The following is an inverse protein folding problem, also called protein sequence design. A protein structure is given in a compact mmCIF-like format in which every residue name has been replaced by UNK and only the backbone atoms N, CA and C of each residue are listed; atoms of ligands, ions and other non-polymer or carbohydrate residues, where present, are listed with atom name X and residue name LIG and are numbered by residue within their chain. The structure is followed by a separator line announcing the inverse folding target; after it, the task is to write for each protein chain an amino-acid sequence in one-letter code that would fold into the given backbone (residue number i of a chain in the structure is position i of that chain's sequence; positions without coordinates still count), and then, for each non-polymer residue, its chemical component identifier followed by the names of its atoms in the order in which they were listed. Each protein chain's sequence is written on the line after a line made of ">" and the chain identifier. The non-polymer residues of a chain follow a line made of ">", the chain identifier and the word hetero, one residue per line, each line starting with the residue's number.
data_IF_866806083666
#
_entry.id   IF_866806083666
#
_cell.length_a   1.000
_cell.length_b   1.000
_cell.length_c   1.000
_cell.angle_alpha   90.00
_cell.angle_beta   90.00
_cell.angle_gamma   90.00
#
_symmetry.space_group_name_H-M   'P 1'
#
loop_
_entity.id
_entity.type
_entity.pdbx_description
1 polymer ?
2 non-polymer ?
3 water ?
#
# COMPACT_ATOMS: atom_id res chain seq x y z
N UNK A 10 17.49 6.86 23.28
CA UNK A 10 18.32 5.68 22.98
C UNK A 10 19.21 5.90 21.75
N UNK A 11 18.67 6.52 20.70
CA UNK A 11 19.47 6.78 19.51
C UNK A 11 19.17 8.13 18.84
N UNK A 12 19.87 8.41 17.76
CA UNK A 12 19.74 9.67 17.02
C UNK A 12 18.34 10.04 16.55
N UNK A 13 17.42 9.09 16.59
CA UNK A 13 16.05 9.36 16.15
C UNK A 13 15.14 9.88 17.26
N UNK A 14 15.54 9.67 18.51
CA UNK A 14 14.74 10.13 19.65
C UNK A 14 14.42 11.62 19.57
N UNK A 15 13.26 12.01 20.11
CA UNK A 15 12.83 13.41 20.09
C UNK A 15 12.02 13.74 21.36
N UNK A 16 12.03 15.01 21.80
CA UNK A 16 11.28 15.37 23.00
C UNK A 16 9.80 15.67 22.71
N UNK A 17 8.92 15.07 23.51
CA UNK A 17 7.47 15.23 23.35
C UNK A 17 6.98 16.68 23.29
N UNK A 18 7.85 17.64 23.61
CA UNK A 18 7.46 19.04 23.59
C UNK A 18 7.70 19.66 22.23
N UNK A 19 8.14 18.84 21.29
CA UNK A 19 8.37 19.30 19.93
C UNK A 19 7.06 19.10 19.18
N UNK A 20 6.36 18.02 19.55
CA UNK A 20 5.07 17.65 18.97
C UNK A 20 3.89 18.47 19.47
N UNK A 21 2.80 18.41 18.71
CA UNK A 21 1.56 19.11 19.02
C UNK A 21 0.44 18.37 18.29
N UNK A 22 -0.17 17.40 18.96
CA UNK A 22 -1.24 16.61 18.38
C UNK A 22 -2.51 17.43 18.09
N UNK A 23 -2.46 18.23 17.01
CA UNK A 23 -3.55 19.10 16.58
C UNK A 23 -4.89 18.44 16.25
N UNK A 24 -4.88 17.41 15.40
CA UNK A 24 -6.11 16.72 15.01
C UNK A 24 -5.96 15.19 15.13
N UNK A 25 -7.04 14.51 15.49
CA UNK A 25 -7.02 13.05 15.62
C UNK A 25 -7.51 12.44 14.31
N UNK A 26 -6.56 12.01 13.48
CA UNK A 26 -6.88 11.43 12.17
C UNK A 26 -7.59 10.06 12.16
N UNK A 27 -7.26 9.20 13.12
CA UNK A 27 -7.87 7.89 13.18
C UNK A 27 -7.82 7.27 14.56
N UNK A 28 -8.23 6.01 14.67
CA UNK A 28 -8.23 5.29 15.95
C UNK A 28 -7.21 4.17 15.91
N UNK A 29 -7.49 3.07 16.61
CA UNK A 29 -6.56 1.96 16.63
C UNK A 29 -7.04 0.76 17.42
N UNK A 32 -3.48 1.91 19.72
CA UNK A 32 -2.95 3.25 19.53
C UNK A 32 -3.85 4.11 18.66
N UNK A 33 -3.28 5.15 18.05
CA UNK A 33 -4.05 6.04 17.17
C UNK A 33 -3.15 6.92 16.31
N UNK A 34 -3.77 7.67 15.39
CA UNK A 34 -3.00 8.53 14.49
C UNK A 34 -3.50 9.98 14.54
N UNK A 35 -2.57 10.91 14.74
CA UNK A 35 -2.89 12.34 14.82
C UNK A 35 -2.11 13.16 13.79
N UNK A 36 -2.49 14.42 13.66
CA UNK A 36 -1.83 15.33 12.74
C UNK A 36 -1.08 16.36 13.58
N UNK A 37 0.05 15.94 14.14
CA UNK A 37 0.84 16.84 14.97
C UNK A 37 1.61 17.87 14.17
N UNK A 38 2.66 18.39 14.79
CA UNK A 38 3.54 19.39 14.18
C UNK A 38 4.85 19.41 14.95
N UNK A 39 5.88 18.87 14.32
CA UNK A 39 7.21 18.77 14.92
C UNK A 39 7.96 20.09 14.95
N UNK A 40 8.44 20.45 16.15
CA UNK A 40 9.18 21.69 16.36
C UNK A 40 8.33 22.91 15.99
N UNK A 41 7.03 22.78 16.22
CA UNK A 41 6.08 23.84 15.94
C UNK A 41 6.12 24.51 14.58
N UNK A 42 6.86 23.92 13.63
CA UNK A 42 6.97 24.50 12.30
C UNK A 42 6.78 23.47 11.18
N UNK A 43 6.92 22.20 11.52
CA UNK A 43 6.81 21.14 10.54
C UNK A 43 5.53 20.30 10.70
N UNK A 44 4.73 20.23 9.64
CA UNK A 44 3.51 19.44 9.68
C UNK A 44 3.93 17.98 9.58
N UNK A 45 3.42 17.16 10.49
CA UNK A 45 3.76 15.75 10.51
C UNK A 45 2.57 14.90 10.93
N UNK A 46 2.78 13.60 10.99
CA UNK A 46 1.75 12.66 11.39
C UNK A 46 2.27 11.97 12.64
N UNK A 47 1.44 11.87 13.67
CA UNK A 47 1.84 11.24 14.92
C UNK A 47 1.04 9.99 15.25
N UNK A 48 1.71 8.84 15.27
CA UNK A 48 1.06 7.58 15.62
C UNK A 48 1.42 7.29 17.07
N UNK A 49 0.41 7.12 17.90
CA UNK A 49 0.63 6.86 19.32
C UNK A 49 0.26 5.41 19.66
N UNK A 50 0.55 5.00 20.89
CA UNK A 50 0.25 3.64 21.35
C UNK A 50 -0.44 3.68 22.71
N UNK A 51 -1.56 2.96 22.82
CA UNK A 51 -2.31 2.89 24.06
C UNK A 51 -1.96 1.61 24.79
N UNK A 52 -1.04 1.68 25.78
CA UNK A 52 -0.63 0.50 26.55
C UNK A 52 -1.77 -0.14 27.34
N UNK A 54 -1.19 -1.59 23.14
CA UNK A 54 -1.55 -2.82 23.84
C UNK A 54 -0.42 -3.85 23.74
N UNK A 55 0.54 -3.60 22.85
CA UNK A 55 1.67 -4.50 22.67
C UNK A 55 2.90 -3.96 23.38
N UNK A 56 3.94 -4.78 23.47
CA UNK A 56 5.18 -4.36 24.13
C UNK A 56 5.74 -3.13 23.44
N UNK A 57 6.44 -2.26 24.19
CA UNK A 57 7.00 -1.07 23.57
C UNK A 57 8.03 -1.43 22.51
N UNK A 58 8.88 -2.42 22.82
CA UNK A 58 9.90 -2.87 21.90
C UNK A 58 9.29 -3.57 20.68
N UNK A 59 8.02 -3.97 20.82
CA UNK A 59 7.30 -4.62 19.73
C UNK A 59 6.76 -3.54 18.81
N UNK A 60 6.17 -2.51 19.42
CA UNK A 60 5.60 -1.38 18.70
C UNK A 60 6.71 -0.63 17.96
N UNK A 61 7.90 -0.58 18.56
CA UNK A 61 9.03 0.11 17.97
C UNK A 61 9.73 -0.68 16.85
N UNK A 62 9.21 -1.86 16.54
CA UNK A 62 9.81 -2.68 15.48
C UNK A 62 9.48 -1.99 14.17
N UNK A 63 8.33 -1.31 14.16
CA UNK A 63 7.85 -0.58 12.99
C UNK A 63 8.77 0.59 12.66
N UNK A 64 9.39 1.14 13.72
CA UNK A 64 10.30 2.26 13.58
C UNK A 64 11.70 1.80 13.19
N UNK A 65 12.13 0.68 13.77
CA UNK A 65 13.44 0.14 13.47
C UNK A 65 13.60 -0.08 11.98
N UNK A 66 12.57 -0.64 11.35
CA UNK A 66 12.58 -0.92 9.92
C UNK A 66 12.62 0.36 9.07
N UNK A 67 11.86 1.37 9.49
CA UNK A 67 11.80 2.63 8.76
C UNK A 67 13.09 3.44 8.79
N UNK A 68 14.10 2.96 9.52
CA UNK A 68 15.38 3.65 9.60
C UNK A 68 16.33 3.09 8.55
N UNK A 69 16.03 1.90 8.07
CA UNK A 69 16.86 1.24 7.07
C UNK A 69 16.30 1.34 5.65
N UNK A 70 15.11 1.91 5.52
CA UNK A 70 14.47 2.06 4.21
C UNK A 70 14.14 3.52 3.91
N UNK A 71 14.88 4.12 2.97
CA UNK A 71 14.63 5.52 2.60
C UNK A 71 14.44 5.70 1.11
N UNK A 72 13.18 5.80 0.68
CA UNK A 72 12.86 5.95 -0.74
C UNK A 72 11.70 6.94 -0.92
N UNK A 73 11.64 7.55 -2.11
CA UNK A 73 10.60 8.52 -2.43
C UNK A 73 9.15 8.03 -2.33
N UNK A 74 8.91 6.75 -2.64
CA UNK A 74 7.57 6.20 -2.60
C UNK A 74 7.30 5.41 -1.32
N UNK A 75 8.05 5.76 -0.28
CA UNK A 75 7.92 5.13 1.01
C UNK A 75 7.74 6.25 2.04
N UNK A 76 6.77 6.09 2.92
CA UNK A 76 6.54 7.08 3.96
C UNK A 76 7.81 7.15 4.80
N UNK A 77 8.34 8.36 4.98
CA UNK A 77 9.58 8.52 5.74
C UNK A 77 9.41 8.71 7.23
N UNK A 78 10.32 8.12 7.98
CA UNK A 78 10.32 8.24 9.44
C UNK A 78 11.05 9.54 9.74
N UNK A 79 10.59 10.29 10.72
CA UNK A 79 11.26 11.53 11.09
C UNK A 79 11.91 11.41 12.48
N UNK A 80 11.16 10.93 13.47
CA UNK A 80 11.68 10.78 14.81
C UNK A 80 10.73 9.97 15.73
N UNK A 81 11.28 9.43 16.82
CA UNK A 81 10.50 8.64 17.77
C UNK A 81 10.42 9.25 19.16
N UNK A 82 9.63 8.60 20.02
CA UNK A 82 9.44 9.01 21.41
C UNK A 82 9.23 7.72 22.20
N UNK A 83 10.33 7.14 22.68
CA UNK A 83 10.29 5.89 23.43
C UNK A 83 9.66 5.99 24.83
N UNK A 84 9.15 7.16 25.19
CA UNK A 84 8.52 7.32 26.48
C UNK A 84 7.01 7.46 26.32
N UNK A 87 4.20 6.00 23.64
CA UNK A 87 5.17 5.92 22.55
C UNK A 87 4.69 6.65 21.31
N UNK A 88 5.59 7.39 20.66
CA UNK A 88 5.25 8.15 19.45
C UNK A 88 6.17 7.79 18.27
N UNK A 89 5.59 7.79 17.07
CA UNK A 89 6.33 7.52 15.84
C UNK A 89 5.95 8.70 14.95
N UNK A 90 6.94 9.50 14.56
CA UNK A 90 6.70 10.67 13.73
C UNK A 90 7.19 10.39 12.31
N UNK A 91 6.40 10.75 11.32
CA UNK A 91 6.75 10.53 9.92
C UNK A 91 6.25 11.71 9.12
N UNK A 92 6.53 11.72 7.83
CA UNK A 92 6.04 12.80 6.96
C UNK A 92 4.52 12.70 6.93
N UNK A 93 3.85 13.82 6.63
CA UNK A 93 2.40 13.88 6.57
C UNK A 93 1.86 13.78 5.14
N UNK A 94 0.95 12.82 4.91
CA UNK A 94 0.32 12.62 3.59
C UNK A 94 -1.05 13.28 3.68
N UNK A 95 -1.17 14.46 3.11
CA UNK A 95 -2.40 15.23 3.17
C UNK A 95 -3.71 14.62 2.71
N UNK A 96 -3.68 13.48 2.01
CA UNK A 96 -4.94 12.89 1.52
C UNK A 96 -5.30 11.51 2.03
N UNK A 97 -4.87 11.17 3.25
CA UNK A 97 -5.19 9.88 3.82
C UNK A 97 -4.77 8.68 2.98
N UNK A 98 -5.35 7.52 3.25
CA UNK A 98 -5.03 6.30 2.51
C UNK A 98 -5.59 6.25 1.06
N UNK A 99 -5.17 5.25 0.30
CA UNK A 99 -5.65 5.12 -1.07
C UNK A 99 -7.14 4.75 -1.03
N UNK A 100 -7.49 3.91 -0.06
CA UNK A 100 -8.87 3.47 0.11
C UNK A 100 -9.82 4.64 0.31
N UNK A 101 -9.54 5.47 1.33
CA UNK A 101 -10.41 6.62 1.59
C UNK A 101 -10.48 7.51 0.37
N UNK A 102 -9.33 7.71 -0.28
CA UNK A 102 -9.21 8.54 -1.46
C UNK A 102 -10.04 8.03 -2.64
N UNK A 103 -9.96 6.72 -2.91
CA UNK A 103 -10.72 6.12 -4.02
C UNK A 103 -12.21 6.16 -3.69
N UNK A 104 -12.53 5.99 -2.41
CA UNK A 104 -13.90 5.98 -1.91
C UNK A 104 -14.45 7.36 -1.62
N UNK A 105 -13.60 8.36 -1.60
CA UNK A 105 -14.06 9.71 -1.36
C UNK A 105 -14.70 10.21 -2.64
N UNK A 106 -15.03 11.50 -2.71
CA UNK A 106 -15.63 12.07 -3.89
C UNK A 106 -14.59 12.33 -4.96
N UNK A 107 -13.37 11.86 -4.71
CA UNK A 107 -12.29 12.04 -5.67
C UNK A 107 -12.29 10.85 -6.61
N UNK A 108 -12.68 9.70 -6.07
CA UNK A 108 -12.75 8.47 -6.83
C UNK A 108 -13.58 8.51 -8.11
N UNK A 109 -14.51 9.44 -8.24
CA UNK A 109 -15.31 9.47 -9.47
C UNK A 109 -14.61 10.23 -10.57
N UNK A 110 -13.64 11.04 -10.18
CA UNK A 110 -12.89 11.85 -11.13
C UNK A 110 -11.65 11.13 -11.65
N UNK A 111 -11.22 10.10 -10.94
CA UNK A 111 -10.04 9.34 -11.34
C UNK A 111 -10.34 8.43 -12.52
N UNK A 112 -9.45 8.43 -13.51
CA UNK A 112 -9.61 7.57 -14.66
C UNK A 112 -8.36 6.69 -14.76
N UNK A 113 -8.36 5.79 -15.73
CA UNK A 113 -7.24 4.86 -15.85
C UNK A 113 -5.85 5.50 -15.77
N UNK A 114 -5.60 6.58 -16.52
CA UNK A 114 -4.27 7.21 -16.46
C UNK A 114 -3.84 7.59 -15.02
N UNK A 115 -4.73 8.24 -14.28
CA UNK A 115 -4.42 8.63 -12.91
C UNK A 115 -4.29 7.43 -11.99
N UNK A 116 -4.92 6.32 -12.37
CA UNK A 116 -4.84 5.12 -11.56
C UNK A 116 -3.61 4.28 -11.89
N UNK A 117 -3.15 4.32 -13.14
CA UNK A 117 -1.97 3.55 -13.50
C UNK A 117 -0.75 4.27 -12.94
N UNK A 118 -0.84 5.58 -12.90
CA UNK A 118 0.22 6.43 -12.39
C UNK A 118 0.50 6.11 -10.90
N UNK A 119 -0.56 5.86 -10.14
CA UNK A 119 -0.43 5.52 -8.73
C UNK A 119 0.06 4.08 -8.58
N UNK A 120 -0.44 3.20 -9.43
CA UNK A 120 -0.07 1.79 -9.40
C UNK A 120 1.42 1.69 -9.62
N UNK A 121 1.93 2.45 -10.58
CA UNK A 121 3.35 2.45 -10.90
C UNK A 121 4.23 3.01 -9.79
N UNK A 122 3.76 4.04 -9.10
CA UNK A 122 4.52 4.64 -8.01
C UNK A 122 4.64 3.65 -6.89
N UNK A 123 3.53 2.96 -6.62
CA UNK A 123 3.50 1.96 -5.57
C UNK A 123 4.46 0.82 -5.93
N UNK A 124 4.47 0.48 -7.22
CA UNK A 124 5.34 -0.58 -7.70
C UNK A 124 6.79 -0.17 -7.49
N UNK A 125 7.06 1.13 -7.60
CA UNK A 125 8.41 1.64 -7.46
C UNK A 125 8.98 1.59 -6.03
N UNK A 126 8.16 1.92 -5.05
CA UNK A 126 8.64 1.85 -3.69
C UNK A 126 8.88 0.39 -3.36
N UNK A 127 8.09 -0.49 -3.97
CA UNK A 127 8.20 -1.93 -3.76
C UNK A 127 9.38 -2.50 -4.54
N UNK A 128 9.80 -1.78 -5.57
CA UNK A 128 10.95 -2.21 -6.36
C UNK A 128 12.16 -1.89 -5.49
N UNK A 129 12.06 -0.85 -4.67
CA UNK A 129 13.13 -0.49 -3.76
C UNK A 129 13.15 -1.58 -2.68
N UNK A 130 11.97 -1.92 -2.16
CA UNK A 130 11.86 -2.95 -1.15
C UNK A 130 12.48 -4.23 -1.71
N UNK A 131 12.06 -4.58 -2.92
CA UNK A 131 12.56 -5.78 -3.57
C UNK A 131 14.07 -5.80 -3.56
N UNK A 132 14.70 -4.74 -4.07
CA UNK A 132 16.15 -4.64 -4.10
C UNK A 132 16.77 -4.73 -2.69
N UNK A 133 16.08 -4.16 -1.71
CA UNK A 133 16.55 -4.17 -0.33
C UNK A 133 16.41 -5.54 0.32
N UNK A 134 15.84 -6.49 -0.40
CA UNK A 134 15.63 -7.84 0.13
C UNK A 134 14.68 -7.91 1.32
N UNK A 135 13.76 -6.95 1.41
CA UNK A 135 12.78 -6.97 2.50
C UNK A 135 11.42 -7.39 1.91
N UNK A 136 10.45 -7.61 2.78
CA UNK A 136 9.09 -7.98 2.40
C UNK A 136 8.14 -7.14 3.27
N UNK A 137 7.09 -6.57 2.68
CA UNK A 137 6.14 -5.74 3.41
C UNK A 137 5.12 -6.61 4.16
N UNK A 138 4.63 -7.65 3.49
CA UNK A 138 3.67 -8.60 4.05
C UNK A 138 2.22 -8.14 4.07
N UNK A 139 1.98 -6.83 4.03
CA UNK A 139 0.60 -6.34 4.04
C UNK A 139 0.38 -5.20 3.04
N UNK A 140 0.85 -5.44 1.82
CA UNK A 140 0.68 -4.47 0.74
C UNK A 140 -0.79 -4.52 0.29
N UNK A 141 -1.50 -3.43 0.54
CA UNK A 141 -2.89 -3.28 0.14
C UNK A 141 -3.27 -1.81 0.13
N UNK A 142 -4.39 -1.49 -0.51
CA UNK A 142 -4.81 -0.10 -0.62
C UNK A 142 -4.92 0.65 0.71
N UNK A 143 -5.22 -0.07 1.78
CA UNK A 143 -5.35 0.56 3.10
C UNK A 143 -4.02 1.02 3.69
N UNK A 144 -2.92 0.43 3.21
CA UNK A 144 -1.60 0.79 3.69
C UNK A 144 -0.81 1.51 2.62
N UNK A 145 -1.48 2.34 1.82
CA UNK A 145 -0.80 3.12 0.80
C UNK A 145 -1.37 4.52 0.93
N UNK A 146 -0.56 5.44 1.47
CA UNK A 146 -0.97 6.83 1.69
C UNK A 146 -0.89 7.70 0.44
N UNK A 147 -1.68 8.77 0.43
CA UNK A 147 -1.73 9.66 -0.71
C UNK A 147 -1.52 11.08 -0.23
N UNK A 148 -0.74 11.84 -1.00
CA UNK A 148 -0.47 13.22 -0.67
C UNK A 148 -0.97 14.09 -1.80
N UNK A 149 -0.34 15.25 -1.98
CA UNK A 149 -0.74 16.18 -3.04
C UNK A 149 -0.33 15.69 -4.42
N UNK A 150 -1.08 16.10 -5.44
CA UNK A 150 -0.78 15.71 -6.83
C UNK A 150 -0.65 14.19 -7.01
N UNK A 151 -1.68 13.45 -6.64
CA UNK A 151 -1.69 11.99 -6.77
C UNK A 151 -0.40 11.27 -6.37
N UNK A 152 0.24 11.77 -5.32
CA UNK A 152 1.45 11.16 -4.82
C UNK A 152 1.04 10.00 -3.93
N UNK A 153 1.76 8.90 -4.03
CA UNK A 153 1.44 7.73 -3.25
C UNK A 153 2.71 7.18 -2.62
N UNK A 154 2.58 6.62 -1.42
CA UNK A 154 3.72 6.06 -0.72
C UNK A 154 3.30 4.86 0.11
N UNK A 155 4.15 3.84 0.11
CA UNK A 155 3.88 2.64 0.89
C UNK A 155 4.01 3.01 2.35
N UNK A 156 3.17 2.41 3.19
CA UNK A 156 3.18 2.70 4.62
C UNK A 156 2.85 1.48 5.46
N UNK A 157 2.19 1.71 6.60
CA UNK A 157 1.81 0.65 7.54
C UNK A 157 1.17 1.25 8.80
N UNK A 158 0.35 0.45 9.47
CA UNK A 158 -0.30 0.82 10.73
C UNK A 158 -1.13 -0.33 11.32
N UNK A 159 -0.44 -1.20 12.06
CA UNK A 159 -1.08 -2.34 12.68
C UNK A 159 -0.35 -3.64 12.42
N UNK A 178 -6.08 -10.53 6.59
CA UNK A 178 -6.22 -10.00 5.22
C UNK A 178 -5.93 -11.11 4.23
N UNK A 179 -6.68 -12.19 4.33
CA UNK A 179 -6.46 -13.31 3.42
C UNK A 179 -6.92 -12.99 2.01
N UNK A 180 -7.91 -12.11 1.87
CA UNK A 180 -8.39 -11.72 0.56
C UNK A 180 -7.32 -10.94 -0.21
N UNK A 181 -6.21 -10.67 0.47
CA UNK A 181 -5.08 -9.91 -0.09
C UNK A 181 -3.76 -10.67 -0.05
N UNK A 182 -3.77 -11.79 0.67
CA UNK A 182 -2.59 -12.63 0.88
C UNK A 182 -2.44 -13.82 -0.04
N UNK A 183 -1.22 -14.00 -0.55
CA UNK A 183 -0.89 -15.10 -1.47
C UNK A 183 -1.01 -16.49 -0.82
N UNK A 184 -1.58 -17.46 -1.55
CA UNK A 184 -1.77 -18.84 -1.08
C UNK A 184 -0.67 -19.41 -0.18
N UNK A 185 0.55 -19.46 -0.71
CA UNK A 185 1.68 -19.98 0.03
C UNK A 185 1.89 -19.24 1.37
N UNK A 186 1.62 -17.93 1.38
CA UNK A 186 1.80 -17.11 2.58
C UNK A 186 0.82 -17.48 3.68
N UNK A 187 -0.46 -17.34 3.39
CA UNK A 187 -1.52 -17.64 4.33
C UNK A 187 -1.61 -19.12 4.72
N UNK A 188 -1.18 -20.01 3.84
CA UNK A 188 -1.25 -21.43 4.11
C UNK A 188 -0.04 -22.02 4.82
N UNK A 189 1.17 -21.57 4.47
CA UNK A 189 2.38 -22.12 5.06
C UNK A 189 3.35 -21.08 5.65
N UNK A 190 2.92 -19.83 5.71
CA UNK A 190 3.77 -18.78 6.25
C UNK A 190 4.91 -18.40 5.32
N UNK A 191 4.88 -18.90 4.09
CA UNK A 191 5.92 -18.62 3.11
C UNK A 191 5.79 -17.20 2.56
N UNK A 192 6.20 -16.21 3.34
CA UNK A 192 6.12 -14.82 2.89
C UNK A 192 7.41 -14.40 2.19
N UNK A 193 7.29 -13.92 0.97
CA UNK A 193 8.44 -13.45 0.21
C UNK A 193 8.01 -12.16 -0.46
N UNK A 194 8.86 -11.63 -1.32
CA UNK A 194 8.52 -10.41 -2.02
C UNK A 194 7.60 -10.83 -3.18
N UNK A 195 7.61 -12.13 -3.50
CA UNK A 195 6.76 -12.68 -4.56
C UNK A 195 5.36 -12.82 -4.04
N UNK A 196 5.22 -12.86 -2.71
CA UNK A 196 3.89 -12.95 -2.09
C UNK A 196 3.32 -11.52 -2.07
N UNK A 197 4.21 -10.54 -2.09
CA UNK A 197 3.76 -9.15 -2.12
C UNK A 197 3.29 -8.87 -3.53
N UNK A 198 3.94 -9.49 -4.51
CA UNK A 198 3.57 -9.33 -5.91
C UNK A 198 2.11 -9.79 -6.04
N UNK A 199 1.74 -10.80 -5.27
CA UNK A 199 0.37 -11.29 -5.28
C UNK A 199 -0.56 -10.18 -4.79
N UNK A 200 -0.17 -9.54 -3.67
CA UNK A 200 -0.95 -8.47 -3.07
C UNK A 200 -1.10 -7.23 -3.95
N UNK A 201 -0.06 -6.96 -4.75
CA UNK A 201 -0.08 -5.82 -5.66
C UNK A 201 -1.16 -6.14 -6.68
N UNK A 202 -1.17 -7.37 -7.17
CA UNK A 202 -2.19 -7.76 -8.13
C UNK A 202 -3.58 -7.41 -7.62
N UNK A 203 -3.84 -7.70 -6.34
CA UNK A 203 -5.14 -7.42 -5.70
C UNK A 203 -5.32 -5.89 -5.54
N UNK A 204 -4.22 -5.15 -5.50
CA UNK A 204 -4.25 -3.70 -5.38
C UNK A 204 -4.78 -3.11 -6.67
N UNK A 205 -4.38 -3.70 -7.80
CA UNK A 205 -4.87 -3.23 -9.09
C UNK A 205 -6.40 -3.38 -9.16
N UNK A 206 -6.95 -4.47 -8.66
CA UNK A 206 -8.40 -4.61 -8.70
C UNK A 206 -9.05 -3.52 -7.82
N UNK A 207 -8.33 -3.07 -6.80
CA UNK A 207 -8.82 -2.01 -5.92
C UNK A 207 -8.74 -0.68 -6.65
N UNK A 208 -7.65 -0.45 -7.37
CA UNK A 208 -7.54 0.80 -8.09
C UNK A 208 -8.53 0.82 -9.24
N UNK A 209 -8.66 -0.32 -9.93
CA UNK A 209 -9.58 -0.42 -11.06
C UNK A 209 -11.05 -0.41 -10.67
N UNK A 210 -11.37 -0.80 -9.43
CA UNK A 210 -12.76 -0.79 -8.98
C UNK A 210 -12.95 0.40 -8.08
N UNK A 211 -11.86 1.14 -7.91
CA UNK A 211 -11.86 2.35 -7.09
C UNK A 211 -12.29 2.13 -5.64
N UNK A 212 -11.68 1.15 -4.98
CA UNK A 212 -11.99 0.93 -3.57
C UNK A 212 -12.84 -0.23 -3.11
N UNK A 213 -13.46 -0.96 -4.03
CA UNK A 213 -14.29 -2.08 -3.63
C UNK A 213 -13.46 -3.21 -3.09
N UNK A 214 -14.04 -3.98 -2.17
CA UNK A 214 -13.37 -5.13 -1.55
C UNK A 214 -13.15 -6.23 -2.61
N UNK A 215 -11.96 -6.83 -2.64
CA UNK A 215 -11.74 -7.89 -3.63
C UNK A 215 -12.60 -9.10 -3.31
N UNK A 216 -12.91 -9.88 -4.35
CA UNK A 216 -13.72 -11.10 -4.21
C UNK A 216 -15.07 -10.76 -3.64
N UNK A 217 -15.81 -9.85 -4.27
CA UNK A 217 -17.15 -9.46 -3.78
C UNK A 217 -18.11 -10.63 -3.54
N UNK A 218 -18.87 -10.54 -2.45
CA UNK A 218 -19.85 -11.57 -2.13
C UNK A 218 -19.27 -12.85 -1.57
N UNK A 219 -17.94 -12.90 -1.44
CA UNK A 219 -17.30 -14.11 -0.92
C UNK A 219 -16.70 -13.91 0.47
N UNK A 220 -16.80 -14.94 1.29
CA UNK A 220 -16.26 -14.91 2.64
C UNK A 220 -14.86 -15.51 2.63
N UNK A 221 -14.05 -15.14 3.63
CA UNK A 221 -12.67 -15.62 3.74
C UNK A 221 -12.41 -17.08 3.39
N UNK A 222 -12.92 -18.00 4.21
CA UNK A 222 -12.68 -19.42 3.95
C UNK A 222 -13.43 -19.93 2.73
N UNK A 223 -13.88 -19.01 1.87
CA UNK A 223 -14.57 -19.36 0.63
C UNK A 223 -13.62 -18.87 -0.46
N UNK A 224 -12.87 -17.82 -0.11
CA UNK A 224 -11.88 -17.24 -1.00
C UNK A 224 -10.77 -18.27 -1.16
N UNK A 225 -10.27 -18.78 -0.03
CA UNK A 225 -9.20 -19.77 -0.03
C UNK A 225 -9.56 -21.05 -0.79
N UNK A 226 -10.63 -21.71 -0.37
CA UNK A 226 -11.07 -22.93 -1.03
C UNK A 226 -11.21 -22.74 -2.54
N UNK A 227 -11.56 -21.53 -2.93
CA UNK A 227 -11.76 -21.16 -4.34
C UNK A 227 -10.47 -20.85 -5.14
N UNK A 228 -9.62 -19.99 -4.59
CA UNK A 228 -8.38 -19.65 -5.28
C UNK A 228 -7.50 -20.88 -5.51
N UNK A 229 -7.51 -21.81 -4.56
CA UNK A 229 -6.72 -23.05 -4.69
C UNK A 229 -7.19 -23.78 -5.93
N UNK A 230 -8.52 -23.84 -6.11
CA UNK A 230 -9.13 -24.52 -7.23
C UNK A 230 -8.89 -23.85 -8.59
N UNK A 231 -8.05 -22.81 -8.61
CA UNK A 231 -7.76 -22.13 -9.86
C UNK A 231 -8.49 -20.80 -10.10
N UNK A 232 -9.53 -20.54 -9.31
CA UNK A 232 -10.30 -19.31 -9.45
C UNK A 232 -9.39 -18.09 -9.31
N UNK A 233 -9.74 -17.03 -10.03
CA UNK A 233 -9.01 -15.78 -10.01
C UNK A 233 -10.04 -14.74 -10.37
N UNK A 234 -9.95 -13.56 -9.78
CA UNK A 234 -10.92 -12.51 -10.08
C UNK A 234 -11.02 -12.16 -11.55
N UNK A 235 -12.23 -11.91 -12.03
CA UNK A 235 -12.46 -11.56 -13.43
C UNK A 235 -12.09 -10.11 -13.73
N UNK A 236 -11.91 -9.78 -15.01
CA UNK A 236 -11.55 -8.43 -15.39
C UNK A 236 -12.62 -7.42 -14.99
N UNK A 237 -12.23 -6.39 -14.21
CA UNK A 237 -13.14 -5.34 -13.75
C UNK A 237 -13.82 -4.57 -14.87
N UNK A 238 -14.99 -3.98 -14.58
CA UNK A 238 -15.70 -3.22 -15.61
C UNK A 238 -14.82 -2.15 -16.25
N UNK A 239 -14.93 -2.02 -17.57
CA UNK A 239 -14.15 -1.03 -18.31
C UNK A 239 -12.65 -1.11 -18.08
N UNK A 240 -12.16 -2.24 -17.59
CA UNK A 240 -10.73 -2.38 -17.38
C UNK A 240 -10.06 -3.15 -18.53
N UNK A 241 -9.11 -2.52 -19.24
CA UNK A 241 -8.42 -3.16 -20.36
C UNK A 241 -7.94 -4.56 -20.01
N UNK A 242 -8.29 -5.53 -20.84
CA UNK A 242 -7.88 -6.91 -20.60
C UNK A 242 -6.36 -7.03 -20.44
N UNK A 243 -5.60 -6.08 -20.97
CA UNK A 243 -4.14 -6.13 -20.84
C UNK A 243 -3.73 -5.82 -19.42
N UNK A 244 -4.57 -5.09 -18.68
CA UNK A 244 -4.26 -4.77 -17.30
C UNK A 244 -4.72 -5.91 -16.40
N UNK A 245 -5.66 -6.72 -16.88
CA UNK A 245 -6.11 -7.85 -16.09
C UNK A 245 -5.13 -8.99 -16.31
N UNK A 246 -4.44 -8.93 -17.45
CA UNK A 246 -3.44 -9.92 -17.81
C UNK A 246 -2.35 -9.83 -16.75
N UNK A 247 -1.93 -8.60 -16.44
CA UNK A 247 -0.90 -8.35 -15.44
C UNK A 247 -1.36 -8.84 -14.07
N UNK A 248 -2.62 -8.62 -13.73
CA UNK A 248 -3.11 -9.09 -12.46
C UNK A 248 -2.89 -10.60 -12.43
N UNK A 249 -3.29 -11.28 -13.49
CA UNK A 249 -3.14 -12.72 -13.55
C UNK A 249 -1.69 -13.20 -13.45
N UNK A 250 -0.73 -12.33 -13.72
CA UNK A 250 0.68 -12.70 -13.60
C UNK A 250 1.08 -12.53 -12.12
N UNK A 251 0.48 -11.54 -11.46
CA UNK A 251 0.75 -11.31 -10.05
C UNK A 251 0.06 -12.38 -9.20
N UNK A 252 -0.83 -13.16 -9.81
CA UNK A 252 -1.55 -14.21 -9.09
C UNK A 252 -1.18 -15.62 -9.56
N UNK A 253 -0.03 -15.76 -10.23
CA UNK A 253 0.36 -17.08 -10.70
C UNK A 253 0.50 -17.97 -9.48
N UNK A 254 0.21 -19.26 -9.66
CA UNK A 254 0.31 -20.23 -8.57
C UNK A 254 1.77 -20.41 -8.12
N UNK A 255 2.68 -20.60 -9.08
CA UNK A 255 4.11 -20.74 -8.77
C UNK A 255 4.75 -19.38 -8.50
N UNK A 256 5.10 -19.11 -7.23
CA UNK A 256 5.71 -17.84 -6.81
C UNK A 256 6.82 -17.30 -7.69
N UNK A 257 7.77 -18.13 -8.08
CA UNK A 257 8.87 -17.66 -8.91
C UNK A 257 8.45 -17.32 -10.33
N UNK A 258 7.15 -17.41 -10.61
CA UNK A 258 6.62 -17.09 -11.93
C UNK A 258 6.08 -15.64 -12.02
N UNK A 259 5.74 -15.08 -10.86
CA UNK A 259 5.23 -13.71 -10.80
C UNK A 259 6.36 -12.76 -11.17
N UNK A 260 6.03 -11.53 -11.60
CA UNK A 260 7.08 -10.58 -11.97
C UNK A 260 7.67 -9.80 -10.79
N UNK A 261 8.87 -9.30 -10.99
CA UNK A 261 9.55 -8.49 -10.01
C UNK A 261 8.82 -7.15 -10.11
N UNK A 262 8.96 -6.31 -9.08
CA UNK A 262 8.31 -5.00 -9.12
C UNK A 262 9.02 -4.13 -10.16
N UNK A 263 10.25 -4.53 -10.50
CA UNK A 263 11.03 -3.82 -11.49
C UNK A 263 10.28 -3.89 -12.81
N UNK A 264 9.74 -5.07 -13.12
CA UNK A 264 8.99 -5.26 -14.36
C UNK A 264 7.66 -4.55 -14.24
N UNK A 265 7.02 -4.71 -13.10
CA UNK A 265 5.72 -4.08 -12.89
C UNK A 265 5.78 -2.55 -13.01
N UNK A 266 6.76 -1.93 -12.39
CA UNK A 266 6.91 -0.48 -12.45
C UNK A 266 7.06 0.01 -13.89
N UNK A 267 7.99 -0.59 -14.61
CA UNK A 267 8.22 -0.21 -15.98
C UNK A 267 6.97 -0.49 -16.81
N UNK A 268 6.31 -1.61 -16.52
CA UNK A 268 5.13 -1.98 -17.26
C UNK A 268 4.06 -0.91 -17.15
N UNK A 269 3.86 -0.41 -15.94
CA UNK A 269 2.84 0.61 -15.70
C UNK A 269 3.33 2.01 -16.12
N UNK A 270 4.63 2.13 -16.35
CA UNK A 270 5.16 3.42 -16.78
C UNK A 270 4.95 3.59 -18.27
N UNK A 271 5.11 2.50 -19.04
CA UNK A 271 4.93 2.54 -20.50
C UNK A 271 3.52 2.10 -20.94
N UNK A 272 2.63 1.85 -20.00
CA UNK A 272 1.32 1.35 -20.37
C UNK A 272 0.58 1.94 -21.58
N UNK A 273 0.42 3.26 -21.60
CA UNK A 273 -0.31 3.91 -22.68
C UNK A 273 0.43 4.11 -24.01
N UNK A 274 1.69 3.72 -24.04
CA UNK A 274 2.50 3.84 -25.25
C UNK A 274 2.84 2.45 -25.80
N UNK A 275 3.29 1.56 -24.92
CA UNK A 275 3.68 0.22 -25.33
C UNK A 275 2.53 -0.77 -25.39
N UNK A 276 1.57 -0.62 -24.49
CA UNK A 276 0.46 -1.55 -24.41
C UNK A 276 -0.89 -1.06 -24.92
N UNK A 277 -1.39 0.04 -24.39
CA UNK A 277 -2.69 0.55 -24.85
C UNK A 277 -2.53 1.94 -25.45
N UNK A 278 -1.92 2.02 -26.64
CA UNK A 278 -1.74 3.32 -27.26
C UNK A 278 -3.03 3.92 -27.81
N UNK A 279 -4.04 3.07 -28.01
CA UNK A 279 -5.32 3.54 -28.54
C UNK A 279 -6.38 3.70 -27.44
N UNK A 280 -5.97 3.71 -26.18
CA UNK A 280 -6.89 3.85 -25.06
C UNK A 280 -7.75 5.09 -25.22
N UNK A 281 -8.97 5.03 -24.70
CA UNK A 281 -9.86 6.18 -24.78
C UNK A 281 -10.67 6.24 -23.49
N UNK A 282 -10.82 7.45 -22.93
CA UNK A 282 -11.57 7.66 -21.70
C UNK A 282 -12.97 7.07 -21.73
N UNK A 283 -13.39 6.50 -20.60
CA UNK A 283 -14.71 5.90 -20.54
C UNK A 283 -15.60 6.56 -19.50
N UNK A 284 -16.69 5.88 -19.17
CA UNK A 284 -17.64 6.40 -18.19
C UNK A 284 -16.99 6.65 -16.83
N UNK A 285 -16.21 5.67 -16.34
CA UNK A 285 -15.52 5.82 -15.06
C UNK A 285 -14.08 5.31 -15.08
N UNK A 286 -13.61 4.93 -16.27
CA UNK A 286 -12.25 4.43 -16.41
C UNK A 286 -11.59 4.95 -17.68
X LIG B 1 -1.60 8.84 7.91
X LIG B 1 -0.23 8.94 7.73
X LIG B 1 0.30 10.18 7.39
X LIG B 1 -0.53 11.23 7.27
X LIG B 1 -2.37 9.92 7.77
X LIG B 1 -3.85 6.56 7.17
X LIG B 1 -5.28 7.09 7.31
X LIG B 1 -5.43 7.28 8.83
X LIG B 1 -4.10 7.99 9.11
X LIG B 1 -3.15 6.99 8.46
X LIG B 1 -1.82 7.56 8.20
X LIG B 1 -0.77 6.89 8.22
X LIG B 1 -1.83 11.08 7.45
X LIG B 1 1.61 10.32 7.20
X LIG B 1 0.27 7.67 7.93
X LIG B 1 1.72 7.22 7.79
X LIG B 1 2.17 6.41 9.02
X LIG B 1 2.99 5.29 8.88
X LIG B 1 1.75 6.82 10.28
X LIG B 1 2.14 6.11 11.41
X LIG B 1 2.95 4.99 11.26
X LIG B 1 3.37 4.57 10.01
X LIG B 1 4.15 3.50 9.97
X LIG B 1 4.72 2.93 8.91
X LIG B 1 4.60 3.37 7.76
X LIG B 1 5.42 1.84 9.22
X LIG B 1 6.13 1.06 8.39
X LIG B 1 6.34 1.35 7.06
X LIG B 1 6.75 -0.05 8.96
X LIG B 1 7.58 -0.87 8.21
X LIG B 1 7.80 -0.56 6.88
X LIG B 1 7.19 0.55 6.30
X LIG B 1 7.52 0.88 4.85
X LIG B 1 6.61 1.71 4.34
X LIG B 1 8.71 1.46 4.80
X LIG B 1 7.54 -0.23 4.13
#
# INVERSE_FOLDING_TARGET
>A
GHMQTQGLAKDAWEIPRESLRLEVKLGQGCFGEVWMGTWNGTTRVAIKTLKPGTMSPEAFLQEAQVMKKLRHEKLVQLYAVVSEEPIYIVTEYMSKGSLLDFLKGEMGKYLRLPQLVDMAAQIASGMAYVERMNYVHRDLRAANILVGENLVCKVADFGLARLIEDNEYTARQGAKFPIKWTAPEAALYGRFTIKSDVWSFGILLTELTTKGRVPYPGMVNREVLDQVERGYRMPCPPECPESLHDLMCQCWRKDPEERPTFEYLQAFLEDYFTSTEPQYQPGENL
>B hetero
1 PD3 C4 C5 C6 N1 N3 CAQ CAO CAP CAR CBH NBI NAV C2 NAA CBE CAS CAZ CAM CAH CAF CAI CBB NAW CAY OAB NAX CBC CAN CAJ CAG CAK CBD CBJ FAD FAE FAC
#
